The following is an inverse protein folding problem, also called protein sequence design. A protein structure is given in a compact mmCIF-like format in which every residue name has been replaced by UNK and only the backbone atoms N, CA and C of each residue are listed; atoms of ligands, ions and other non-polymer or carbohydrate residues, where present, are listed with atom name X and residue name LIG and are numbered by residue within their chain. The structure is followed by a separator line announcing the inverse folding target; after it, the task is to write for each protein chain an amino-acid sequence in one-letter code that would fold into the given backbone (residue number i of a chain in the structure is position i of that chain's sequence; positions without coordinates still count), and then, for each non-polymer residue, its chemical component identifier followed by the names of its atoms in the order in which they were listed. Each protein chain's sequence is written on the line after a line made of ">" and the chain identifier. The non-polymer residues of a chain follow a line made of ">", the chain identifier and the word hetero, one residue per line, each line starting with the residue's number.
data_IF_446498611176
#
_entry.id   IF_446498611176
#
_cell.length_a   1.000
_cell.length_b   1.000
_cell.length_c   1.000
_cell.angle_alpha   90.00
_cell.angle_beta   90.00
_cell.angle_gamma   90.00
#
_symmetry.space_group_name_H-M   'P 1'
#
loop_
_entity.id
_entity.type
_entity.pdbx_description
1 polymer ?
#
# COMPACT_ATOMS: atom_id res chain seq x y z
N UNK A 1 -10.18 21.30 4.68
CA UNK A 1 -10.19 19.87 4.10
C UNK A 1 -9.52 18.75 3.79
N UNK A 2 -10.18 17.78 4.71
CA UNK A 2 -9.00 16.54 5.54
C UNK A 2 -8.90 15.84 4.54
N UNK A 3 -8.03 16.50 2.90
CA UNK A 3 -7.19 15.55 2.18
C UNK A 3 -6.15 14.96 2.99
N UNK A 4 -6.14 13.41 3.21
CA UNK A 4 -4.95 12.76 3.10
C UNK A 4 -4.36 12.80 2.52
N UNK A 5 -2.94 12.19 2.66
CA UNK A 5 -1.96 12.12 1.49
C UNK A 5 -2.67 10.95 0.77
N UNK A 6 -2.97 9.94 1.04
CA UNK A 6 -3.63 8.80 0.28
C UNK A 6 -5.24 9.07 -0.14
N UNK A 7 -5.70 10.49 -0.22
CA UNK A 7 -7.49 10.58 -0.51
C UNK A 7 -7.48 10.03 -2.07
N UNK A 8 -8.42 8.86 -2.08
CA UNK A 8 -8.91 8.02 -3.17
C UNK A 8 -7.84 7.41 -3.64
N UNK A 9 -7.06 7.05 -3.45
CA UNK A 9 -5.92 5.97 -3.35
C UNK A 9 -6.83 4.63 -2.91
N UNK A 10 -6.19 3.48 -3.46
CA UNK A 10 -6.25 1.96 -2.93
C UNK A 10 -5.48 1.76 -2.74
N UNK A 11 -4.44 1.31 -1.85
CA UNK A 11 -3.68 0.24 -0.82
C UNK A 11 -3.98 -1.05 -0.74
N UNK A 12 -3.50 -1.78 -0.98
CA UNK A 12 -3.55 -3.79 -0.73
C UNK A 12 -2.14 -4.05 0.24
N UNK A 13 -2.30 -4.32 1.17
CA UNK A 13 -1.34 -4.50 2.06
C UNK A 13 -1.23 -6.20 1.91
N UNK A 14 -0.16 -7.02 1.88
CA UNK A 14 0.07 -7.87 1.78
C UNK A 14 1.80 -8.34 2.22
N UNK A 15 1.90 -9.81 2.61
CA UNK A 15 2.91 -10.11 3.30
C UNK A 15 2.95 -9.82 4.97
N UNK A 16 4.46 -10.12 4.72
CA UNK A 16 4.85 -9.38 6.34
C UNK A 16 5.37 -8.32 6.19
N UNK A 17 4.56 -6.87 6.60
CA UNK A 17 5.53 -5.88 6.74
C UNK A 17 6.19 -5.50 7.58
N UNK A 18 7.48 -5.51 7.84
CA UNK A 18 8.50 -5.17 8.76
C UNK A 18 7.62 -3.79 9.63
N UNK A 19 7.22 -4.05 10.64
CA UNK A 19 6.74 -3.10 11.24
C UNK A 19 5.82 -2.57 11.27
N UNK A 20 5.09 -3.31 11.02
CA UNK A 20 3.21 -3.07 10.77
C UNK A 20 2.54 -4.01 11.00
N UNK A 21 1.83 -4.45 11.52
CA UNK A 21 0.56 -5.18 11.13
C UNK A 21 -0.18 -5.49 10.51
N UNK A 22 -0.88 -6.26 10.49
CA UNK A 22 -2.11 -6.49 9.05
C UNK A 22 -3.00 -5.41 8.96
N UNK A 23 -3.37 -5.21 10.74
CA UNK A 23 -4.61 -4.23 11.32
C UNK A 23 -3.73 -2.97 11.19
N UNK A 24 -2.66 -2.69 11.21
CA UNK A 24 -1.69 -1.58 11.41
C UNK A 24 -1.69 -1.11 10.57
N UNK A 25 -1.19 -1.96 9.31
CA UNK A 25 -1.62 -1.00 8.51
C UNK A 25 -2.35 -0.85 7.62
N UNK A 26 -3.78 -1.46 7.47
CA UNK A 26 -4.97 -1.18 7.26
C UNK A 26 -5.56 0.44 7.55
N UNK A 27 -4.92 0.32 9.16
CA UNK A 27 -5.42 2.08 9.74
C UNK A 27 -4.87 2.65 9.10
N UNK A 28 -3.30 2.81 9.10
CA UNK A 28 -2.28 3.76 8.43
C UNK A 28 -2.97 4.01 6.95
N UNK A 29 -3.59 3.44 6.14
CA UNK A 29 -3.58 3.67 5.07
C UNK A 29 -5.09 4.50 5.04
N UNK A 30 -6.05 4.43 5.95
CA UNK A 30 -7.02 4.84 6.45
C UNK A 30 -6.99 6.42 6.49
N UNK A 31 -6.53 6.46 7.53
CA UNK A 31 -6.09 7.28 8.58
C UNK A 31 -5.20 8.53 8.06
N UNK A 32 -4.57 8.18 6.48
CA UNK A 32 -3.92 8.97 5.65
C UNK A 32 -4.59 8.90 4.53
N UNK A 33 -6.37 8.66 4.65
CA UNK A 33 -7.18 9.16 3.77
C UNK A 33 -7.75 8.26 2.93
N UNK A 34 -7.03 6.93 2.61
CA UNK A 34 -6.88 6.15 1.59
C UNK A 34 -7.98 4.92 1.72
N UNK A 35 -8.07 3.99 0.77
CA UNK A 35 -8.56 3.12 0.67
C UNK A 35 -8.23 1.65 1.14
N UNK A 36 -8.35 0.86 2.27
CA UNK A 36 -6.85 -0.45 2.63
C UNK A 36 -8.55 -1.60 1.56
N UNK A 37 -7.76 -2.04 0.76
CA UNK A 37 -8.62 -3.28 0.33
C UNK A 37 -7.72 -4.53 0.49
N UNK A 38 -8.27 -6.14 1.01
CA UNK A 38 -7.48 -7.01 1.02
C UNK A 38 -7.33 -7.68 -0.29
N UNK A 39 -7.43 -7.51 -1.35
CA UNK A 39 -7.32 -8.13 -2.69
C UNK A 39 -6.98 -7.42 -3.75
N UNK A 40 -5.81 -7.67 -4.36
CA UNK A 40 -5.14 -6.72 -5.15
C UNK A 40 -6.36 -6.89 -6.45
N UNK A 41 -6.95 -5.98 -7.41
CA UNK A 41 -7.16 -5.55 -8.26
C UNK A 41 -7.26 -4.31 -9.22
N UNK A 42 -7.76 -4.60 -10.29
CA UNK A 42 -7.81 -3.00 -11.40
C UNK A 42 -7.66 -1.57 -10.72
N UNK A 43 -8.54 -1.50 -9.55
CA UNK A 43 -8.57 -0.86 -8.86
C UNK A 43 -7.73 -0.21 -8.06
N UNK A 44 -6.91 -1.14 -7.50
CA UNK A 44 -5.72 -0.85 -6.61
C UNK A 44 -4.68 -0.03 -7.19
N UNK A 45 -4.39 1.12 -6.35
CA UNK A 45 -3.32 2.05 -7.23
C UNK A 45 -2.05 1.89 -7.01
N UNK A 46 -1.78 0.94 -5.28
CA UNK A 46 -0.48 0.68 -4.47
C UNK A 46 -0.77 -0.80 -4.07
N UNK A 47 0.86 -1.41 -4.24
CA UNK A 47 0.51 -3.06 -2.90
C UNK A 47 1.33 -2.74 -2.59
N UNK A 48 1.38 -2.66 -1.45
CA UNK A 48 2.27 -3.15 -0.38
C UNK A 48 2.64 -4.47 0.23
N UNK A 49 3.62 -5.35 -0.68
CA UNK A 49 4.07 -6.46 -0.86
C UNK A 49 5.73 -6.90 -0.16
N UNK A 50 5.01 -7.86 1.64
CA UNK A 50 6.57 -7.96 2.49
C UNK A 50 6.67 -9.40 1.94
N UNK A 51 7.73 -9.85 2.37
CA UNK A 51 8.04 -11.44 2.20
C UNK A 51 6.63 -12.47 3.09
N UNK A 52 6.85 -13.04 1.96
CA UNK A 52 5.61 -14.39 1.84
C UNK A 52 4.35 -13.38 1.28
N UNK A 53 4.35 -12.29 0.63
CA UNK A 53 3.27 -12.06 0.18
C UNK A 53 2.74 -13.20 -1.13
N UNK A 54 3.63 -14.11 -1.66
CA UNK A 54 3.25 -15.18 -2.63
C UNK A 54 2.18 -14.69 -4.15
N UNK A 55 0.95 -15.38 -3.71
CA UNK A 55 0.11 -14.92 -4.95
C UNK A 55 -0.30 -13.61 -4.97
N UNK A 56 -0.09 -12.72 -3.85
CA UNK A 56 -0.65 -11.49 -4.47
C UNK A 56 0.31 -10.46 -5.20
N UNK A 57 1.72 -10.34 -4.98
CA UNK A 57 2.46 -10.25 -5.50
C UNK A 57 2.54 -10.64 -6.32
N UNK A 58 2.74 -11.52 -7.42
CA UNK A 58 2.58 -12.14 -8.63
C UNK A 58 0.82 -11.72 -9.16
N UNK A 59 -0.10 -11.47 -8.48
CA UNK A 59 -1.38 -10.70 -9.55
C UNK A 59 -0.74 -9.31 -9.52
N UNK A 60 0.07 -8.58 -8.49
CA UNK A 60 0.17 -7.32 -8.62
C UNK A 60 0.84 -7.14 -9.76
N UNK A 61 1.93 -7.94 -10.16
CA UNK A 61 2.79 -7.78 -11.13
C UNK A 61 2.40 -7.92 -12.33
N UNK A 62 1.31 -9.05 -12.46
CA UNK A 62 0.43 -9.59 -13.50
C UNK A 62 -0.29 -8.29 -14.17
N UNK A 63 -0.79 -7.88 -13.07
CA UNK A 63 -1.48 -6.31 -13.62
C UNK A 63 -1.01 -4.92 -13.70
N UNK A 64 0.63 -5.54 -13.48
CA UNK A 64 0.98 -4.33 -13.68
C UNK A 64 1.29 -3.12 -12.77
N UNK A 65 1.08 -3.43 -11.74
CA UNK A 65 0.67 -2.23 -10.49
C UNK A 65 1.85 -1.86 -9.72
N UNK A 66 1.86 -1.00 -8.96
CA UNK A 66 3.10 -0.71 -8.58
C UNK A 66 3.30 -1.31 -6.91
N UNK A 67 4.11 -2.38 -6.72
CA UNK A 67 4.45 -2.90 -5.59
C UNK A 67 5.21 -2.15 -4.76
N UNK A 68 5.34 -2.05 -3.71
CA UNK A 68 5.93 -1.54 -2.95
C UNK A 68 6.10 -2.40 -1.79
N UNK A 69 7.74 -2.32 -1.12
CA UNK A 69 7.92 -2.85 -0.25
C UNK A 69 7.71 -2.24 1.45
N UNK A 70 7.86 -2.95 2.77
CA UNK A 70 7.51 -2.19 4.02
C UNK A 70 7.72 -1.05 4.19
N UNK A 71 9.26 -0.56 3.89
CA UNK A 71 10.10 0.81 4.15
C UNK A 71 8.75 2.03 3.36
N UNK A 72 8.60 1.60 2.00
CA UNK A 72 7.84 2.51 1.27
C UNK A 72 6.48 2.36 1.38
N UNK A 73 6.01 1.07 2.05
CA UNK A 73 4.47 1.48 2.38
C UNK A 73 4.50 2.57 3.74
N UNK A 74 5.63 2.31 4.12
CA UNK A 74 5.50 3.43 5.81
C UNK A 74 5.83 4.62 5.06
N UNK A 75 6.37 5.19 4.08
CA UNK A 75 6.63 6.53 3.10
C UNK A 75 5.33 6.90 3.01
N UNK A 76 4.49 5.48 2.07
CA UNK A 76 2.89 6.05 1.17
C UNK A 76 1.87 6.73 2.24
N UNK A 77 2.19 5.66 3.80
CA UNK A 77 1.17 6.24 4.59
C UNK A 77 1.04 7.63 5.71
N UNK A 78 2.84 7.71 5.57
CA UNK A 78 3.08 9.31 6.52
C UNK A 78 3.29 10.38 5.43
N UNK A 79 4.03 10.05 4.34
CA UNK A 79 4.35 11.66 3.54
C UNK A 79 3.47 11.01 2.05
N UNK A 80 2.73 10.32 1.70
CA UNK A 80 2.38 10.10 0.44
C UNK A 80 2.74 9.59 -0.36
N UNK A 81 2.65 9.06 -1.83
CA UNK A 81 3.11 8.38 -3.39
C UNK A 81 3.82 9.53 -3.96
N UNK A 82 4.03 11.03 -3.44
CA UNK A 82 4.80 12.29 -4.07
C UNK A 82 6.90 11.74 -3.55
N UNK A 83 6.27 11.20 -1.80
CA UNK A 83 7.60 10.90 -1.09
C UNK A 83 8.55 9.76 -1.96
N UNK A 84 7.51 9.04 -2.65
CA UNK A 84 7.98 7.41 -3.33
C UNK A 84 8.96 7.67 -4.77
N UNK A 85 8.40 9.19 -4.98
CA UNK A 85 9.09 9.11 -6.92
C UNK A 85 10.47 10.27 -6.59
N UNK A 86 11.29 10.52 -5.22
CA UNK A 86 12.62 10.69 -5.39
C UNK A 86 13.81 10.05 -5.32
N UNK A 87 14.18 9.30 -6.59
CA UNK A 87 15.41 8.46 -6.44
C UNK A 87 15.51 7.85 -7.97
#
# INVERSE_FOLDING_TARGET
>A
DAGGVLAGLTVVATGSLEGYTREGAQEAIIAAGGKAASSVSKKTDFVAAGPGAGSKLTKAEELGLRVLDAAQFRILVEQGPDALGEA
#
